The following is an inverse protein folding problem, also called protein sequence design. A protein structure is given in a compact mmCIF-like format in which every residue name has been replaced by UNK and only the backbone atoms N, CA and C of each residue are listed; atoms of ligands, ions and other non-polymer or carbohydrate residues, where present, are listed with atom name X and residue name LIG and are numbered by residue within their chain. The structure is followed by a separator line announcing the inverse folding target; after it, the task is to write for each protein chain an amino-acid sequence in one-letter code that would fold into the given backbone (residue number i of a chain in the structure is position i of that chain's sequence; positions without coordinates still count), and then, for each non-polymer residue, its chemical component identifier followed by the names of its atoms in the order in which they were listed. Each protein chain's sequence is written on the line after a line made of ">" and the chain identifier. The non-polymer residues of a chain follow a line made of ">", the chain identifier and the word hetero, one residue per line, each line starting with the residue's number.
data_IF_099006433996
#
_entry.id   IF_099006433996
#
_cell.length_a   1.000
_cell.length_b   1.000
_cell.length_c   1.000
_cell.angle_alpha   90.00
_cell.angle_beta   90.00
_cell.angle_gamma   90.00
#
_symmetry.space_group_name_H-M   'P 1'
#
loop_
_entity.id
_entity.type
_entity.pdbx_description
1 polymer ?
#
# COMPACT_ATOMS: atom_id res chain seq x y z
N UNK A 1 -2.47 -3.94 -17.16
CA UNK A 1 -3.41 -3.36 -15.80
C UNK A 1 -2.44 -2.82 -14.72
N UNK A 2 -3.00 -2.22 -14.46
CA UNK A 2 -2.78 -1.49 -12.64
C UNK A 2 -3.42 -2.39 -11.83
N UNK A 3 -2.74 -3.10 -10.79
CA UNK A 3 -3.58 -3.63 -9.71
C UNK A 3 -3.63 -2.44 -8.77
N UNK A 4 -4.78 -1.98 -8.04
CA UNK A 4 -5.03 -0.86 -7.04
C UNK A 4 -5.62 -0.93 -6.13
N UNK A 5 -4.48 -1.65 -5.42
CA UNK A 5 -5.46 -2.30 -3.67
C UNK A 5 -5.71 -1.16 -3.33
N UNK A 6 -6.88 -0.63 -2.60
CA UNK A 6 -7.69 0.56 -1.86
C UNK A 6 -8.41 -0.16 -1.14
N UNK A 7 -9.02 0.73 -0.39
CA UNK A 7 -10.47 0.42 1.01
C UNK A 7 -11.52 1.42 0.71
N UNK A 8 -12.43 1.31 0.74
CA UNK A 8 -13.70 2.01 -0.11
C UNK A 8 -13.96 3.62 0.65
N UNK A 9 -13.40 3.22 2.45
CA UNK A 9 -13.54 4.85 3.18
C UNK A 9 -12.13 5.25 3.28
N UNK A 10 -11.08 5.13 2.40
CA UNK A 10 -9.86 5.44 1.99
C UNK A 10 -9.97 7.02 0.98
N UNK A 11 -9.98 8.24 1.63
CA UNK A 11 -9.84 9.64 1.16
C UNK A 11 -8.70 9.83 0.71
N UNK A 12 -7.93 8.99 0.25
CA UNK A 12 -6.23 9.26 -0.33
C UNK A 12 -6.80 8.19 -1.78
N UNK A 13 -7.04 7.05 -1.33
CA UNK A 13 -7.19 6.30 -2.42
C UNK A 13 -8.61 6.55 -3.48
N UNK A 14 -9.32 7.37 -3.09
CA UNK A 14 -10.25 8.32 -3.77
C UNK A 14 -9.78 9.26 -4.58
N UNK A 15 -9.15 9.73 -4.03
CA UNK A 15 -7.86 11.02 -4.51
C UNK A 15 -7.28 10.18 -5.95
N UNK A 16 -6.95 8.99 -5.06
CA UNK A 16 -5.49 8.56 -6.38
C UNK A 16 -6.45 7.78 -7.83
N UNK A 17 -7.52 7.14 -7.27
CA UNK A 17 -8.79 6.97 -8.43
C UNK A 17 -8.87 7.90 -9.54
N UNK A 18 -9.60 9.13 -9.13
CA UNK A 18 -9.79 9.88 -9.84
C UNK A 18 -8.92 10.82 -10.44
N UNK A 19 -7.68 11.02 -9.82
CA UNK A 19 -6.35 11.51 -11.04
C UNK A 19 -6.60 10.42 -12.10
N UNK A 20 -6.14 9.12 -11.59
CA UNK A 20 -6.42 7.42 -13.17
C UNK A 20 -7.51 7.88 -13.52
N UNK A 21 -8.68 8.14 -13.30
CA UNK A 21 -9.73 8.15 -13.74
C UNK A 21 -9.54 9.46 -15.54
N UNK A 22 -9.69 10.51 -14.34
CA UNK A 22 -8.77 11.63 -14.93
C UNK A 22 -8.31 11.78 -16.50
N UNK A 23 -7.13 10.88 -16.39
CA UNK A 23 -5.97 10.83 -17.50
C UNK A 23 -6.41 9.55 -18.06
N UNK A 24 -7.34 8.64 -18.02
CA UNK A 24 -7.70 7.83 -19.07
C UNK A 24 -6.90 6.11 -18.22
N UNK A 25 -6.57 6.67 -17.35
CA UNK A 25 -5.39 5.46 -17.38
C UNK A 25 -6.22 4.21 -16.53
N UNK A 26 -6.14 2.86 -17.01
CA UNK A 26 -6.98 1.75 -16.70
C UNK A 26 -6.34 1.42 -15.28
N UNK A 27 -6.90 0.50 -14.67
CA UNK A 27 -6.61 -0.15 -13.27
C UNK A 27 -7.77 -0.78 -13.30
N UNK A 28 -7.38 -1.61 -11.88
CA UNK A 28 -7.84 -3.20 -11.26
C UNK A 28 -8.20 -2.66 -10.26
N UNK A 29 -9.48 -2.66 -9.67
CA UNK A 29 -9.86 -2.27 -8.09
C UNK A 29 -9.56 -2.95 -7.39
N UNK A 30 -8.53 -3.70 -6.20
CA UNK A 30 -8.86 -4.88 -5.43
C UNK A 30 -9.00 -3.91 -3.81
N UNK A 31 -9.95 -4.71 -2.85
CA UNK A 31 -9.98 -4.27 -1.71
C UNK A 31 -8.90 -4.96 -0.95
N UNK A 32 -8.57 -4.15 -0.62
CA UNK A 32 -7.17 -4.75 0.13
C UNK A 32 -7.28 -5.45 1.52
N UNK A 33 -8.86 -5.29 1.98
CA UNK A 33 -8.67 -6.32 3.52
C UNK A 33 -9.28 -7.49 2.92
N UNK A 34 -9.98 -7.98 1.69
CA UNK A 34 -10.25 -8.82 1.41
C UNK A 34 -9.74 -9.81 0.37
N UNK A 35 -8.72 -9.00 -0.06
CA UNK A 35 -7.23 -9.63 -0.63
C UNK A 35 -6.16 -9.51 -0.72
N UNK A 36 -5.70 -9.14 1.10
CA UNK A 36 -4.53 -8.52 1.70
C UNK A 36 -3.52 -9.35 0.70
N UNK A 37 -2.62 -8.30 -0.09
CA UNK A 37 -1.08 -9.05 -0.52
C UNK A 37 -0.54 -10.09 0.50
N UNK A 38 -0.15 -11.11 0.11
CA UNK A 38 0.69 -12.12 0.85
C UNK A 38 2.72 -11.47 1.01
N UNK A 39 2.50 -12.17 2.21
CA UNK A 39 4.11 -12.09 2.83
C UNK A 39 5.15 -11.99 1.35
N UNK A 40 5.01 -13.02 0.49
CA UNK A 40 5.96 -12.85 -0.77
C UNK A 40 5.38 -11.82 -1.66
N UNK A 41 4.41 -11.19 -1.51
CA UNK A 41 4.20 -10.41 -2.58
C UNK A 41 4.66 -9.13 -1.99
N UNK A 42 4.76 -8.52 -0.89
CA UNK A 42 5.61 -7.91 0.22
C UNK A 42 7.25 -7.72 -0.04
N UNK A 43 7.19 -8.90 0.09
CA UNK A 43 9.05 -8.79 0.01
C UNK A 43 8.88 -9.27 -1.20
N UNK A 44 8.49 -8.91 -2.28
CA UNK A 44 8.22 -8.61 -3.77
C UNK A 44 8.85 -6.96 -3.98
N UNK A 45 7.70 -6.57 -3.16
CA UNK A 45 7.57 -4.56 -3.18
C UNK A 45 8.71 -4.29 -2.47
N UNK A 46 9.48 -4.70 -1.82
CA UNK A 46 10.32 -4.10 -1.03
C UNK A 46 11.69 -4.46 -1.93
N UNK A 47 11.73 -5.30 -2.41
CA UNK A 47 13.10 -5.99 -3.59
C UNK A 47 13.02 -4.90 -4.85
N UNK A 48 11.92 -4.79 -5.25
CA UNK A 48 11.96 -4.23 -6.49
C UNK A 48 12.04 -2.26 -5.97
N UNK A 49 11.46 -1.93 -5.18
CA UNK A 49 11.70 -0.59 -4.69
C UNK A 49 12.66 -0.24 -3.70
N UNK A 50 12.82 -1.03 -3.05
CA UNK A 50 14.14 -0.59 -1.97
C UNK A 50 13.30 0.12 -0.58
N UNK A 51 12.22 0.26 -0.68
CA UNK A 51 11.23 0.80 0.42
C UNK A 51 11.63 0.30 1.61
N UNK A 52 11.57 0.49 2.50
CA UNK A 52 11.73 -0.03 4.18
C UNK A 52 10.59 -0.49 4.45
N UNK A 53 10.28 -1.42 5.10
CA UNK A 53 9.73 -2.14 5.66
C UNK A 53 8.44 -1.20 6.36
N UNK A 54 8.75 -0.47 7.42
CA UNK A 54 8.40 1.04 7.97
C UNK A 54 7.26 1.27 7.63
N UNK A 55 7.70 2.03 5.97
CA UNK A 55 6.87 2.69 5.14
C UNK A 55 6.05 1.96 4.22
N UNK A 56 5.44 0.99 4.38
CA UNK A 56 4.64 -0.22 4.42
C UNK A 56 3.28 0.00 4.59
N UNK A 57 3.07 0.45 6.31
CA UNK A 57 2.46 0.60 7.10
C UNK A 57 1.46 1.89 6.70
N UNK A 58 0.16 1.80 7.59
CA UNK A 58 -0.30 3.09 7.52
C UNK A 58 -0.42 3.37 9.08
N UNK A 59 0.50 4.47 9.06
CA UNK A 59 0.85 4.66 10.29
C UNK A 59 -0.44 5.90 11.19
N UNK A 60 -1.60 6.16 10.42
CA UNK A 60 -2.24 6.72 10.97
C UNK A 60 -3.60 6.05 10.83
N UNK A 61 -3.41 4.85 10.90
CA UNK A 61 -4.68 4.43 10.57
C UNK A 61 -5.06 3.88 12.36
N UNK A 62 -6.50 3.76 12.53
CA UNK A 62 -7.03 2.80 13.83
C UNK A 62 -6.39 1.49 14.45
N UNK A 63 -6.35 0.76 13.05
CA UNK A 63 -5.48 -0.86 13.66
C UNK A 63 -4.00 -0.53 14.32
N UNK A 64 -3.42 0.38 13.38
CA UNK A 64 -2.12 0.39 13.82
C UNK A 64 -1.94 1.26 15.33
N UNK A 65 -2.87 2.20 15.70
CA UNK A 65 -2.65 2.54 16.87
C UNK A 65 -3.08 1.38 17.93
N UNK A 66 -4.39 0.89 17.62
CA UNK A 66 -4.81 0.05 18.32
C UNK A 66 -3.76 -1.12 18.88
N UNK A 67 -3.11 -1.79 18.17
CA UNK A 67 -2.17 -2.37 18.25
C UNK A 67 -0.50 -2.08 18.90
N UNK A 68 -0.90 -0.49 18.82
CA UNK A 68 0.21 0.11 20.01
C UNK A 68 1.76 -0.16 19.18
N UNK A 69 1.80 0.01 17.92
CA UNK A 69 2.63 -0.61 16.81
C UNK A 69 3.77 0.81 16.68
N UNK A 70 3.56 2.00 16.77
CA UNK A 70 4.53 2.90 17.21
C UNK A 70 5.48 3.18 18.16
N UNK A 71 5.40 2.25 18.79
CA UNK A 71 6.08 1.93 19.93
C UNK A 71 7.17 0.40 19.58
N UNK A 72 6.18 -0.41 19.05
CA UNK A 72 6.77 -1.96 19.01
C UNK A 72 7.46 -2.00 17.88
N UNK A 73 7.31 -1.48 16.44
CA UNK A 73 7.81 -1.86 15.49
C UNK A 73 9.15 -2.06 15.27
N UNK A 74 10.06 -0.81 15.72
CA UNK A 74 11.16 -0.83 16.05
C UNK A 74 11.79 -2.52 16.90
N UNK A 75 11.33 -3.23 17.59
CA UNK A 75 11.46 -4.21 18.37
C UNK A 75 11.17 -5.08 17.62
N UNK A 76 10.56 -5.67 16.38
CA UNK A 76 10.20 -6.33 15.65
C UNK A 76 10.82 -6.48 14.40
N UNK A 77 11.30 -7.74 13.86
CA UNK A 77 12.15 -8.09 12.77
C UNK A 77 11.71 -7.75 11.28
N UNK A 78 12.28 -7.81 10.25
CA UNK A 78 11.79 -7.49 9.43
C UNK A 78 10.38 -8.60 8.97
N UNK A 79 11.05 -9.79 9.37
CA UNK A 79 9.97 -11.00 8.89
C UNK A 79 8.47 -10.67 9.62
N UNK A 80 8.92 -10.22 10.80
CA UNK A 80 7.54 -10.40 11.71
C UNK A 80 6.50 -9.34 11.37
N UNK A 81 7.22 -7.86 10.73
CA UNK A 81 6.89 -7.04 10.40
C UNK A 81 5.81 -7.58 8.85
N UNK A 82 6.75 -8.32 7.67
CA UNK A 82 5.70 -8.79 6.82
C UNK A 82 4.49 -9.59 7.26
N UNK A 83 4.72 -10.19 8.19
CA UNK A 83 3.79 -11.43 9.05
C UNK A 83 2.66 -10.25 9.53
N UNK A 84 2.94 -9.20 9.85
CA UNK A 84 1.90 -8.28 10.28
C UNK A 84 1.27 -7.88 8.99
N UNK A 85 1.98 -7.14 7.97
CA UNK A 85 1.01 -6.64 6.82
C UNK A 85 0.37 -7.68 6.22
N UNK A 86 1.01 -8.46 5.92
CA UNK A 86 -0.07 -9.80 5.37
C UNK A 86 -1.25 -10.12 6.28
N UNK A 87 -1.20 -10.26 7.25
CA UNK A 87 -2.59 -10.37 8.42
C UNK A 87 -3.81 -9.97 8.33
N UNK A 88 -3.35 -7.94 7.97
CA UNK A 88 -4.76 -7.13 7.96
C UNK A 88 -4.26 -6.16 6.97
N UNK A 89 -5.24 -6.10 5.76
CA UNK A 89 -5.38 -5.21 5.03
C UNK A 89 -5.07 -3.41 5.44
N UNK A 90 -5.76 -3.76 6.73
CA UNK A 90 -5.84 -1.96 7.37
C UNK A 90 -4.80 -1.90 8.01
N UNK A 91 -3.51 -2.45 7.70
CA UNK A 91 -2.33 -2.27 8.56
C UNK A 91 -1.48 -1.44 6.73
N UNK A 92 -2.21 -2.47 6.10
CA UNK A 92 -1.67 -1.79 4.94
C UNK A 92 -1.32 -0.26 3.78
N UNK A 93 -0.16 0.85 4.20
CA UNK A 93 -0.63 2.23 3.53
C UNK A 93 -1.28 1.80 2.08
N UNK A 94 -1.96 2.58 2.21
CA UNK A 94 -3.12 2.88 0.84
C UNK A 94 -3.30 4.61 -0.05
N UNK A 95 -3.57 4.09 -0.99
CA UNK A 95 -3.26 2.92 -1.92
C UNK A 95 -2.16 2.31 -2.15
N UNK A 96 -2.49 1.13 -2.67
CA UNK A 96 -1.32 0.39 -2.96
C UNK A 96 -1.25 0.08 -4.73
N UNK A 97 -0.65 0.81 -5.64
CA UNK A 97 -0.53 0.38 -7.24
C UNK A 97 0.58 0.05 -7.38
N UNK A 98 0.34 -1.75 -8.43
CA UNK A 98 1.32 -2.20 -9.05
C UNK A 98 1.10 -2.62 -10.35
N UNK A 99 2.25 -2.46 -11.29
CA UNK A 99 2.46 -2.98 -12.98
C UNK A 99 3.50 -3.13 -12.67
N UNK A 100 3.87 -4.56 -13.05
CA UNK A 100 4.93 -5.05 -13.20
C UNK A 100 6.16 -4.83 -11.71
N UNK A 101 7.17 -3.78 -12.68
CA UNK A 101 8.24 -3.42 -11.60
C UNK A 101 8.01 -1.67 -10.90
N UNK A 102 6.70 -1.33 -11.51
CA UNK A 102 6.19 -0.10 -11.59
C UNK A 102 5.49 -0.03 -10.39
N UNK A 103 6.06 0.40 -9.21
CA UNK A 103 4.74 0.56 -8.05
C UNK A 103 4.79 1.67 -7.39
N UNK A 104 3.54 1.93 -6.81
CA UNK A 104 3.65 3.19 -5.43
C UNK A 104 2.75 3.29 -4.65
N UNK A 105 2.92 3.83 -3.34
CA UNK A 105 2.65 3.49 -1.97
C UNK A 105 2.10 5.21 -1.37
N UNK A 106 0.56 5.16 -1.55
CA UNK A 106 0.09 6.31 -1.26
C UNK A 106 -0.32 7.10 -2.37
N UNK A 107 -0.28 8.51 -2.49
CA UNK A 107 -0.80 9.30 -3.27
C UNK A 107 -0.40 10.55 -3.24
N UNK A 108 0.49 10.66 -4.54
CA UNK A 108 1.35 11.96 -4.68
C UNK A 108 1.18 12.17 -5.90
N UNK A 109 0.67 13.14 -6.55
CA UNK A 109 0.07 13.00 -8.01
C UNK A 109 1.83 13.81 -8.80
N UNK A 110 2.66 14.48 -8.11
CA UNK A 110 3.70 14.14 -9.18
C UNK A 110 4.58 13.03 -9.40
N UNK A 111 4.38 12.37 -8.61
CA UNK A 111 4.77 10.88 -8.31
C UNK A 111 4.26 9.73 -9.37
N UNK A 112 2.74 10.26 -9.53
CA UNK A 112 1.50 9.32 -10.30
C UNK A 112 2.06 10.22 -11.61
N UNK A 113 1.98 10.89 -11.98
CA UNK A 113 2.80 11.84 -13.53
C UNK A 113 3.78 11.09 -14.05
N UNK A 114 4.69 11.10 -13.19
CA UNK A 114 6.19 10.36 -13.21
C UNK A 114 5.66 8.83 -13.86
N UNK A 115 5.33 7.97 -12.91
CA UNK A 115 5.20 6.63 -13.54
C UNK A 115 3.79 5.73 -13.99
N UNK A 116 2.78 6.64 -13.85
CA UNK A 116 1.73 6.42 -14.71
C UNK A 116 1.26 6.69 -15.63
N UNK A 117 1.44 8.15 -15.29
CA UNK A 117 1.59 8.53 -17.35
C UNK A 117 2.77 8.31 -18.14
#
# INVERSE_FOLDING_TARGET
>A
MIKFYQYSNCTTCKKAAKFLDTHGVSYEPIDIVQHTPTKKEFEEIIDKTGVEVNKLFNTHGAKYRELGLKDKLKDLSTDEKLNLLASDGMLVKRPLAISGDNITLGFREDQYKEIWL
#
